data_IF_218633394500
#
_entry.id   IF_218633394500
#
_cell.length_a   1.000
_cell.length_b   1.000
_cell.length_c   1.000
_cell.angle_alpha   90.00
_cell.angle_beta   90.00
_cell.angle_gamma   90.00
#
_symmetry.space_group_name_H-M   'P 1'
#
loop_
_entity.id
_entity.type
_entity.pdbx_description
1 polymer ?
#
# COMPACT_ATOMS: atom_id res chain seq x y z
N UNK A 1 10.39 17.14 4.71
CA UNK A 1 11.35 15.93 4.80
C UNK A 1 10.67 15.04 3.67
N UNK A 2 12.15 13.65 3.29
CA UNK A 2 11.49 12.70 1.76
C UNK A 2 10.42 11.69 2.52
N UNK A 3 9.74 11.72 3.51
CA UNK A 3 8.64 10.80 4.02
C UNK A 3 7.44 11.83 3.62
N UNK A 4 7.68 13.20 3.92
CA UNK A 4 6.35 14.01 3.09
C UNK A 4 6.30 14.06 1.90
N UNK A 5 7.23 14.21 1.15
CA UNK A 5 7.54 14.29 -0.38
C UNK A 5 6.76 13.05 -0.85
N UNK A 6 7.61 11.76 -0.34
CA UNK A 6 6.91 10.54 -0.74
C UNK A 6 5.92 9.97 -1.12
N UNK A 7 5.11 10.37 0.82
CA UNK A 7 3.47 10.37 0.65
C UNK A 7 2.78 11.65 -0.24
N UNK A 8 3.26 12.43 -0.40
CA UNK A 8 2.74 13.31 -1.35
C UNK A 8 2.37 12.91 -2.65
N UNK A 9 3.63 12.11 -3.01
CA UNK A 9 3.89 11.23 -4.42
C UNK A 9 2.92 10.45 -4.76
N UNK A 10 3.13 9.45 -3.45
CA UNK A 10 2.39 8.11 -3.43
C UNK A 10 0.33 8.76 -3.37
N UNK A 11 -0.02 9.45 -2.69
CA UNK A 11 -1.04 10.30 -2.56
C UNK A 11 -1.61 10.24 -4.15
N UNK A 12 -1.08 11.05 -4.87
CA UNK A 12 -0.81 11.59 -6.49
C UNK A 12 -0.98 10.36 -7.23
N UNK A 13 -0.39 9.75 -7.74
CA UNK A 13 -0.08 8.56 -7.99
C UNK A 13 -1.83 7.45 -7.62
N UNK A 14 -1.69 7.23 -6.70
CA UNK A 14 -2.92 6.63 -5.96
C UNK A 14 -4.18 7.28 -6.71
N UNK A 15 -4.72 8.84 -6.15
CA UNK A 15 -5.53 9.26 -6.79
C UNK A 15 -6.23 9.49 -8.12
N UNK A 16 -4.83 9.79 -9.07
CA UNK A 16 -4.90 9.59 -10.48
C UNK A 16 -5.24 8.04 -11.00
N UNK A 17 -4.81 6.93 -10.51
CA UNK A 17 -5.36 5.61 -10.75
C UNK A 17 -7.08 5.22 -10.62
N UNK A 18 -6.92 5.92 -9.08
CA UNK A 18 -8.62 5.62 -8.89
C UNK A 18 -9.47 6.15 -9.24
N UNK A 19 -9.20 7.34 -9.64
CA UNK A 19 -10.09 8.41 -10.61
C UNK A 19 -10.22 8.16 -12.18
N UNK A 20 -9.64 7.35 -12.63
CA UNK A 20 -9.51 6.49 -13.93
C UNK A 20 -9.58 5.03 -14.05
N UNK A 21 -10.51 4.58 -12.49
CA UNK A 21 -10.67 3.11 -11.96
C UNK A 21 -9.47 2.14 -12.78
N UNK A 22 -8.36 2.39 -12.95
CA UNK A 22 -7.52 1.73 -13.06
C UNK A 22 -6.88 0.26 -11.85
N UNK A 23 -6.98 -0.69 -12.20
CA UNK A 23 -6.31 -1.58 -11.42
C UNK A 23 -5.32 -1.33 -10.76
N UNK A 24 -5.21 -1.25 -9.32
CA UNK A 24 -4.37 -1.18 -8.66
C UNK A 24 -3.66 -1.82 -7.65
N UNK A 25 -2.81 -3.09 -7.64
CA UNK A 25 -2.14 -3.54 -6.22
C UNK A 25 -0.41 -2.94 -5.64
N UNK A 26 -0.83 -2.97 -4.44
CA UNK A 26 0.01 -2.05 -3.54
C UNK A 26 0.01 -3.39 -2.90
N UNK A 27 2.19 -3.81 -2.26
CA UNK A 27 2.14 -4.38 -1.36
C UNK A 27 3.67 -3.52 -0.87
N UNK A 28 3.13 -3.74 0.74
CA UNK A 28 3.88 -2.97 1.84
C UNK A 28 4.27 -3.83 2.65
N UNK A 29 5.68 -3.71 3.53
CA UNK A 29 5.98 -4.08 5.41
C UNK A 29 5.52 -3.56 6.46
N UNK A 30 5.17 -2.12 5.84
CA UNK A 30 4.89 -0.75 6.65
C UNK A 30 3.50 -1.58 7.27
N UNK A 31 3.00 -1.07 8.68
CA UNK A 31 1.69 -1.11 8.61
C UNK A 31 0.87 -0.18 8.12
N UNK A 32 -0.39 -1.01 7.75
CA UNK A 32 -1.66 -0.35 6.83
C UNK A 32 -2.20 1.35 7.37
N UNK A 33 -2.09 1.09 8.79
CA UNK A 33 -2.45 2.73 9.32
C UNK A 33 -1.25 3.81 9.28
N UNK A 34 -0.13 3.68 9.04
CA UNK A 34 1.04 4.51 8.90
C UNK A 34 0.61 5.17 7.15
N UNK A 35 0.33 4.62 6.70
CA UNK A 35 -0.19 4.65 5.58
C UNK A 35 -1.31 6.39 5.13
N UNK A 36 -1.20 7.61 4.21
CA UNK A 36 -1.63 8.65 3.86
C UNK A 36 -3.45 8.19 3.97
N UNK A 37 -3.92 8.97 5.00
CA UNK A 37 -5.17 9.01 4.63
C UNK A 37 -6.38 9.04 3.41
N UNK A 38 -5.72 9.66 2.28
CA UNK A 38 -6.73 9.55 1.10
C UNK A 38 -5.73 8.43 0.61
N UNK A 39 -4.73 7.27 0.52
CA UNK A 39 -4.33 5.95 0.03
C UNK A 39 -5.22 5.08 1.05
N UNK A 40 -5.63 4.80 2.08
CA UNK A 40 -5.78 4.37 3.11
C UNK A 40 -7.39 3.87 2.46
N UNK A 41 -8.16 5.23 2.47
CA UNK A 41 -9.51 5.45 1.98
C UNK A 41 -9.77 4.67 0.41
N UNK A 42 -8.87 4.94 -0.48
CA UNK A 42 -9.13 3.91 -2.25
C UNK A 42 -8.85 2.35 -1.59
N UNK A 43 -7.67 2.33 -0.83
CA UNK A 43 -7.73 0.53 -0.68
C UNK A 43 -8.74 -0.13 0.75
N UNK A 44 -9.65 1.10 1.09
CA UNK A 44 -10.69 0.34 1.85
C UNK A 44 -12.09 0.46 1.24
N UNK A 45 -12.34 0.82 0.21
CA UNK A 45 -13.19 0.70 -0.63
C UNK A 45 -14.04 -0.38 -0.41
N UNK A 46 -15.14 -0.76 -0.09
CA UNK A 46 -15.72 -2.59 0.05
C UNK A 46 -16.48 -2.55 -1.19
N UNK A 47 -16.28 -1.87 -1.95
CA UNK A 47 -16.81 -2.41 -3.34
C UNK A 47 -16.02 -2.84 -4.61
N UNK A 48 -14.72 -2.15 -3.77
CA UNK A 48 -13.87 -1.98 -5.53
C UNK A 48 -12.21 -2.54 -5.44
N UNK A 49 -12.35 -3.07 -4.27
CA UNK A 49 -11.01 -3.21 -3.14
C UNK A 49 -11.28 -4.17 -2.33
N UNK A 50 -9.67 -4.97 -2.23
CA UNK A 50 -9.37 -5.84 -1.33
C UNK A 50 -8.06 -6.33 -0.13
N UNK A 51 -8.17 -5.79 0.96
CA UNK A 51 -6.60 -5.61 1.98
C UNK A 51 -6.58 -7.15 2.66
N UNK A 52 -5.54 -7.90 2.41
CA UNK A 52 -4.54 -8.82 2.70
C UNK A 52 -3.60 -8.65 3.76
N UNK A 53 -3.91 -8.84 5.09
CA UNK A 53 -2.62 -9.03 5.75
C UNK A 53 -2.06 -10.18 5.47
N UNK A 54 -0.68 -10.34 4.71
CA UNK A 54 -0.08 -11.61 4.84
C UNK A 54 1.14 -11.73 5.90
N UNK A 55 0.52 -12.61 6.52
CA UNK A 55 1.30 -12.74 7.74
C UNK A 55 2.12 -14.53 7.79
N UNK A 56 3.49 -14.47 7.89
CA UNK A 56 4.10 -15.78 7.10
C UNK A 56 5.47 -15.62 7.83
N UNK A 57 5.98 -16.65 7.98
CA UNK A 57 7.55 -16.93 8.46
C UNK A 57 8.40 -16.67 7.30
N UNK A 58 9.66 -16.00 7.44
CA UNK A 58 10.70 -15.69 7.00
C UNK A 58 11.06 -17.32 5.76
N UNK A 59 10.39 -17.28 5.25
CA UNK A 59 10.67 -18.42 4.00
C UNK A 59 12.25 -18.29 3.43
N UNK A 60 12.69 -17.31 3.47
CA UNK A 60 14.24 -16.97 2.60
C UNK A 60 15.06 -18.19 3.35
N UNK A 61 16.29 -18.37 2.36
CA UNK A 61 17.53 -19.52 2.97
C UNK A 61 17.97 -18.52 4.24
N UNK A 62 18.11 -18.95 5.54
CA UNK A 62 19.20 -18.49 6.47
C UNK A 62 20.53 -18.43 6.10
N UNK A 63 21.09 -17.05 5.55
CA UNK A 63 22.76 -17.38 5.51
C UNK A 63 22.99 -18.11 7.02
N UNK A 64 24.03 -19.12 6.59
CA UNK A 64 24.40 -19.32 8.31
C UNK A 64 23.88 -20.65 9.09
N UNK A 65 22.82 -21.49 8.27
CA UNK A 65 22.65 -22.77 8.80
C UNK A 65 22.70 -24.07 8.07
#
# INVERSE_FOLDING_TARGET
SDREFGDRVLETIVGARYGRQLFTIMTSNREFSELPDRVKSRFEDGVTSYLVLNEGEDFRPQKGK
#
